data_IF_973058540676
#
_entry.id   IF_973058540676
#
_cell.length_a   1.000
_cell.length_b   1.000
_cell.length_c   1.000
_cell.angle_alpha   90.00
_cell.angle_beta   90.00
_cell.angle_gamma   90.00
#
_symmetry.space_group_name_H-M   'P 1'
#
loop_
_entity.id
_entity.type
_entity.pdbx_description
1 polymer ?
#
# COMPACT_ATOMS: atom_id res chain seq x y z
N UNK A 1 -7.50 2.56 4.93
CA UNK A 1 -6.58 2.17 6.19
C UNK A 1 -6.41 0.54 6.26
N UNK A 2 -7.55 0.10 6.40
CA UNK A 2 -7.85 -1.29 6.96
C UNK A 2 -7.41 -2.48 5.93
N UNK A 3 -8.03 -2.22 4.76
CA UNK A 3 -7.52 -3.20 3.30
C UNK A 3 -5.88 -3.04 3.20
N UNK A 4 -5.57 -1.87 3.47
CA UNK A 4 -3.87 -1.75 3.02
C UNK A 4 -2.83 -2.07 4.50
N UNK A 5 -3.52 -2.59 5.55
CA UNK A 5 -2.83 -2.99 6.75
C UNK A 5 -3.02 -4.48 6.68
N UNK A 6 -4.08 -5.23 6.37
CA UNK A 6 -4.01 -6.28 5.57
C UNK A 6 -3.04 -6.78 4.87
N UNK A 7 -2.95 -6.52 3.50
CA UNK A 7 -2.43 -6.41 2.17
C UNK A 7 -0.83 -6.13 2.67
N UNK A 8 -0.56 -4.99 3.87
CA UNK A 8 0.93 -5.04 4.79
C UNK A 8 1.61 -6.02 5.41
N UNK A 9 0.45 -6.66 6.28
CA UNK A 9 0.44 -7.65 6.73
C UNK A 9 0.97 -9.43 6.05
N UNK A 10 -0.28 -9.28 4.70
CA UNK A 10 0.64 -10.60 3.84
C UNK A 10 1.78 -10.47 3.54
N UNK A 11 2.20 -8.80 2.95
CA UNK A 11 3.04 -8.86 2.24
C UNK A 11 4.60 -8.60 3.08
N UNK A 12 4.71 -8.60 4.32
CA UNK A 12 5.54 -8.50 5.23
C UNK A 12 5.80 -10.29 5.68
N UNK A 13 4.62 -10.83 5.94
CA UNK A 13 4.58 -12.58 5.82
C UNK A 13 5.18 -13.12 4.83
N UNK A 14 5.39 -12.59 3.56
CA UNK A 14 5.79 -13.07 2.30
C UNK A 14 7.26 -13.23 2.33
N UNK A 15 7.94 -12.44 3.43
CA UNK A 15 9.38 -12.46 2.76
C UNK A 15 9.88 -13.35 3.89
N UNK A 16 9.22 -13.85 4.78
CA UNK A 16 9.55 -14.86 5.41
C UNK A 16 9.47 -16.21 5.42
N UNK A 17 8.72 -16.68 4.11
CA UNK A 17 8.74 -18.39 4.29
C UNK A 17 7.87 -18.62 2.65
N UNK A 18 8.80 -18.76 2.06
CA UNK A 18 8.32 -19.00 0.33
C UNK A 18 6.95 -19.97 -0.39
N UNK A 19 6.30 -21.08 0.87
CA UNK A 19 5.18 -21.81 0.48
C UNK A 19 3.84 -20.57 0.61
N UNK A 20 4.16 -19.38 1.83
CA UNK A 20 3.22 -18.31 2.02
C UNK A 20 2.94 -17.36 0.78
N UNK A 21 4.34 -17.44 -0.18
CA UNK A 21 4.11 -16.98 -1.47
C UNK A 21 2.54 -16.86 -2.42
N UNK A 22 2.19 -18.45 -2.52
CA UNK A 22 1.14 -18.62 -3.42
C UNK A 22 0.07 -18.26 -2.62
N UNK A 23 -0.30 -18.17 -1.31
CA UNK A 23 -1.56 -17.85 -0.90
C UNK A 23 -1.62 -16.10 -1.03
N UNK A 24 -0.75 -15.87 -0.48
CA UNK A 24 -0.94 -14.40 -0.49
C UNK A 24 -0.48 -13.33 -1.63
N UNK A 25 0.10 -14.35 -3.10
CA UNK A 25 -0.08 -13.64 -4.08
C UNK A 25 -1.41 -13.23 -4.84
N UNK A 26 -2.38 -13.89 -4.46
CA UNK A 26 -3.53 -13.35 -5.29
C UNK A 26 -4.61 -12.23 -4.18
N UNK A 27 -4.10 -12.54 -3.04
CA UNK A 27 -4.78 -10.91 -2.02
C UNK A 27 -4.33 -9.87 -2.19
N UNK A 28 -2.93 -10.03 -3.10
CA UNK A 28 -2.29 -8.99 -2.96
C UNK A 28 -2.45 -8.49 -4.38
N UNK A 29 -3.02 -9.10 -5.86
CA UNK A 29 -3.34 -8.48 -6.75
C UNK A 29 -4.53 -8.22 -6.80
N UNK A 30 -5.58 -8.71 -6.00
CA UNK A 30 -6.88 -8.13 -5.81
C UNK A 30 -6.74 -7.12 -4.81
N UNK A 31 -5.95 -6.71 -4.09
CA UNK A 31 -6.04 -5.36 -3.81
C UNK A 31 -5.53 -4.36 -4.31
N UNK A 32 -4.59 -4.75 -5.19
CA UNK A 32 -4.25 -3.87 -6.39
C UNK A 32 -5.53 -3.13 -7.27
N UNK A 33 -6.08 -4.31 -8.00
CA UNK A 33 -7.09 -4.16 -8.63
C UNK A 33 -8.12 -3.20 -8.05
N UNK A 34 -8.50 -3.33 -6.76
CA UNK A 34 -9.65 -2.75 -6.30
C UNK A 34 -8.97 -1.22 -5.77
N UNK A 35 -7.69 -1.27 -5.02
CA UNK A 35 -7.03 0.38 -4.93
C UNK A 35 -6.67 1.09 -6.51
N UNK A 36 -6.30 0.55 -7.92
CA UNK A 36 -5.87 1.32 -8.47
C UNK A 36 -6.88 1.43 -9.63
N UNK A 37 -7.52 0.29 -10.04
CA UNK A 37 -8.79 0.17 -11.11
C UNK A 37 -9.95 1.00 -10.49
N UNK A 38 -10.74 0.85 -9.13
CA UNK A 38 -11.62 1.11 -8.74
C UNK A 38 -11.57 2.57 -8.34
N UNK A 39 -10.68 2.35 -7.04
CA UNK A 39 -10.74 3.84 -6.16
C UNK A 39 -9.78 5.06 -6.68
N UNK A 40 -8.86 4.26 -7.89
CA UNK A 40 -7.71 5.32 -8.51
C UNK A 40 -6.33 5.59 -7.61
N UNK A 41 -6.12 5.14 -6.54
CA UNK A 41 -4.73 4.92 -5.78
C UNK A 41 -4.03 4.09 -5.68
N UNK A 42 -2.73 4.35 -5.81
CA UNK A 42 -1.69 3.15 -5.62
C UNK A 42 -1.33 2.77 -4.36
N UNK A 43 -1.25 2.64 -3.70
CA UNK A 43 -0.34 2.26 -2.39
C UNK A 43 -0.18 1.11 -2.31
N UNK A 44 1.44 0.70 -2.01
CA UNK A 44 2.13 -0.45 -2.09
C UNK A 44 2.23 -0.70 -0.85
N UNK A 45 1.53 -2.10 -0.84
CA UNK A 45 1.59 -3.03 0.16
C UNK A 45 2.83 -2.97 0.99
N UNK A 46 4.11 -2.52 0.42
CA UNK A 46 5.43 -2.94 1.26
C UNK A 46 5.38 -1.67 2.01
N UNK A 47 4.76 -0.44 1.48
CA UNK A 47 5.43 0.41 2.03
C UNK A 47 4.91 0.65 4.07
N UNK A 48 5.89 1.80 4.00
CA UNK A 48 5.43 1.16 6.08
C UNK A 48 4.35 2.50 6.31
N UNK A 49 3.54 2.36 6.98
CA UNK A 49 2.76 3.48 7.29
C UNK A 49 2.36 3.66 9.03
N UNK A 50 2.54 4.32 9.68
CA UNK A 50 2.24 4.59 10.84
C UNK A 50 0.62 4.62 11.03
N UNK A 51 0.60 4.97 12.34
CA UNK A 51 -0.79 4.77 12.94
C UNK A 51 -1.31 6.15 12.49
N UNK A 52 -2.89 6.25 12.37
CA UNK A 52 -3.88 7.37 12.32
C UNK A 52 -3.49 8.04 11.23
N UNK A 53 -3.32 7.32 9.88
CA UNK A 53 -3.21 8.38 8.57
C UNK A 53 -4.57 7.87 7.98
N UNK A 54 -4.57 9.26 7.22
CA UNK A 54 -5.89 9.67 6.94
C UNK A 54 -5.59 10.10 5.13
N UNK A 55 -6.28 9.58 4.35
CA UNK A 55 -6.40 9.91 3.32
C UNK A 55 -7.62 10.46 2.97
N UNK A 56 -7.60 11.89 2.43
CA UNK A 56 -8.53 12.78 2.11
C UNK A 56 -8.94 12.68 -0.06
N UNK A 57 -9.48 12.13 -0.64
CA UNK A 57 -10.16 12.46 -1.40
C UNK A 57 -8.87 11.80 -2.36
N UNK A 58 -8.43 9.94 -1.87
CA UNK A 58 -7.25 9.60 -2.89
C UNK A 58 -7.03 9.46 -3.79
N UNK A 59 -8.21 10.29 -4.63
CA UNK A 59 -8.08 10.31 -6.06
C UNK A 59 -6.17 10.41 -6.97
N UNK A 60 -5.70 9.69 -7.52
CA UNK A 60 -3.99 10.15 -8.16
C UNK A 60 -3.64 10.16 -7.13
N UNK A 61 -3.13 9.35 -5.89
CA UNK A 61 -2.06 8.87 -5.29
C UNK A 61 -1.74 8.02 -5.36
N UNK A 62 -0.27 8.25 -5.48
CA UNK A 62 1.25 7.04 -5.83
C UNK A 62 2.10 6.81 -4.42
N UNK A 63 1.80 5.73 -3.36
CA UNK A 63 2.79 5.90 -2.32
C UNK A 63 3.72 4.53 -2.56
N UNK A 64 5.38 4.29 -3.29
CA UNK A 64 5.68 3.86 -3.53
C UNK A 64 6.34 2.53 -2.05
N UNK A 65 6.55 1.48 -2.46
CA UNK A 65 6.93 0.49 -1.48
C UNK A 65 7.92 0.96 -0.55
N UNK A 66 8.85 1.76 -1.04
CA UNK A 66 9.97 1.88 -0.30
C UNK A 66 9.99 3.23 0.65
N UNK A 67 8.38 4.17 0.99
CA UNK A 67 8.41 5.01 1.49
C UNK A 67 8.23 4.48 2.78
N UNK A 68 8.67 5.30 3.82
CA UNK A 68 8.01 5.36 5.45
C UNK A 68 7.73 6.90 6.18
N UNK A 69 6.01 6.19 6.21
CA UNK A 69 5.27 7.23 6.66
C UNK A 69 5.26 7.09 8.15
N UNK A 70 5.37 7.81 8.82
CA UNK A 70 4.98 8.43 9.87
C UNK A 70 3.64 8.37 10.42
N UNK A 71 3.43 8.68 11.90
CA UNK A 71 2.17 8.50 12.91
C UNK A 71 1.58 9.90 12.35
N UNK A 72 0.38 10.12 12.26
CA UNK A 72 -0.57 11.26 12.35
C UNK A 72 -0.40 12.00 10.82
N UNK A 73 0.17 11.36 9.85
CA UNK A 73 -0.12 11.64 8.20
C UNK A 73 -1.47 11.35 7.40
N UNK A 74 -1.46 12.86 6.81
CA UNK A 74 -2.42 12.84 5.94
C UNK A 74 -2.50 13.26 4.44
N UNK A 75 -2.71 12.57 3.82
CA UNK A 75 -2.39 13.11 2.27
C UNK A 75 -3.69 13.32 1.82
N UNK A 76 -3.70 13.92 0.32
CA UNK A 76 -4.66 14.53 -0.04
C UNK A 76 -4.88 14.44 -1.51
N UNK A 77 -5.65 14.08 -2.32
CA UNK A 77 -5.83 13.73 -3.87
C UNK A 77 -4.27 14.79 -4.68
N UNK A 78 -3.79 13.89 -5.57
CA UNK A 78 -2.94 13.62 -6.29
C UNK A 78 -1.23 14.26 -6.22
N UNK A 79 -1.28 13.11 -4.61
CA UNK A 79 0.33 13.13 -4.46
C UNK A 79 0.73 11.87 -4.61
N UNK A 80 2.27 12.27 -5.42
CA UNK A 80 2.88 11.19 -5.47
C UNK A 80 4.20 11.17 -5.06
N UNK A 81 4.71 9.84 -3.99
CA UNK A 81 5.92 9.62 -3.22
C UNK A 81 6.25 8.62 -4.16
N UNK A 82 7.49 9.21 -4.83
CA UNK A 82 7.99 7.91 -6.17
C UNK A 82 9.27 7.64 -5.24
N UNK A 83 10.45 6.64 -5.73
CA UNK A 83 11.54 6.28 -5.58
C UNK A 83 12.13 6.90 -6.67
N UNK A 84 13.48 7.47 -7.15
CA UNK A 84 14.52 7.69 -8.13
C UNK A 84 15.18 6.70 -8.88
N UNK A 85 14.84 6.20 -9.17
CA UNK A 85 16.05 5.18 -9.78
C UNK A 85 15.48 3.72 -9.33
N UNK A 86 14.01 3.51 -9.58
CA UNK A 86 13.65 1.83 -9.37
C UNK A 86 13.49 1.39 -10.44
#
# INVERSE_FOLDING_TARGET
VLAYRVAHFCSVGRKKNGLNNLWAAPLLVLYRIITECFFGYEIQAAATIGRRFTIHHGYAVVINKNVVAGDDFTIRHGVTIGNRGA
#
